data_IF_992421883165
#
_entry.id   IF_992421883165
#
_cell.length_a   1.000
_cell.length_b   1.000
_cell.length_c   1.000
_cell.angle_alpha   90.00
_cell.angle_beta   90.00
_cell.angle_gamma   90.00
#
_symmetry.space_group_name_H-M   'P 1'
#
loop_
_entity.id
_entity.type
_entity.pdbx_description
1 polymer ?
#
# COMPACT_ATOMS: atom_id res chain seq x y z
N UNK A 1 4.14 -20.61 2.04
CA UNK A 1 3.91 -21.21 3.46
C UNK A 1 2.60 -20.06 3.76
N UNK A 2 1.67 -20.38 3.63
CA UNK A 2 0.14 -19.61 3.87
C UNK A 2 -0.01 -19.61 5.06
N UNK A 3 0.61 -18.35 5.64
CA UNK A 3 0.52 -17.72 6.74
C UNK A 3 -0.79 -17.13 6.38
N UNK A 4 -1.72 -17.45 8.23
CA UNK A 4 -2.40 -16.37 7.60
C UNK A 4 -2.80 -15.09 7.54
N UNK A 5 -3.61 -14.57 6.39
CA UNK A 5 -4.36 -13.45 5.63
C UNK A 5 -5.40 -13.11 6.63
N UNK A 6 -4.96 -11.46 6.59
CA UNK A 6 -5.85 -10.80 7.12
C UNK A 6 -6.80 -10.01 6.15
N UNK A 7 -7.66 -9.98 6.27
CA UNK A 7 -8.88 -8.73 4.86
C UNK A 7 -9.65 -8.03 5.43
N UNK A 8 -9.38 -6.91 4.88
CA UNK A 8 -10.61 -5.63 5.32
C UNK A 8 -11.09 -5.73 4.46
N UNK A 9 -12.76 -5.49 3.99
CA UNK A 9 -13.48 -5.26 3.18
C UNK A 9 -14.15 -3.77 3.28
N UNK A 10 -13.96 -3.18 2.29
CA UNK A 10 -13.91 -1.96 1.41
C UNK A 10 -15.79 -1.69 0.20
N UNK A 11 -16.29 -0.45 0.96
CA UNK A 11 -17.39 -0.26 -0.19
C UNK A 11 -16.96 1.20 -0.66
N UNK A 12 -17.18 1.07 -1.82
CA UNK A 12 -17.06 2.74 -2.74
C UNK A 12 -17.90 2.98 -3.30
N UNK A 13 -18.39 3.95 -3.76
CA UNK A 13 -19.44 4.39 -4.80
C UNK A 13 -19.16 5.20 -5.88
N UNK A 14 -18.91 4.98 -6.96
CA UNK A 14 -18.37 5.27 -8.36
C UNK A 14 -19.36 5.96 -8.72
N UNK A 15 -19.13 7.11 -9.63
CA UNK A 15 -20.58 8.33 -10.16
C UNK A 15 -19.85 8.13 -11.77
N UNK A 16 -20.32 7.33 -12.81
CA UNK A 16 -19.84 7.63 -13.65
C UNK A 16 -21.22 7.85 -14.51
N UNK A 17 -21.18 9.11 -15.71
CA UNK A 17 -22.07 9.71 -16.36
C UNK A 17 -23.34 9.71 -15.85
N UNK A 18 -23.55 10.33 -14.74
CA UNK A 18 -24.86 10.25 -13.75
C UNK A 18 -25.71 8.64 -12.97
N UNK A 19 -24.86 7.50 -13.36
CA UNK A 19 -25.22 6.20 -12.80
C UNK A 19 -23.95 6.40 -11.37
N UNK A 20 -24.34 5.81 -10.66
CA UNK A 20 -23.81 5.25 -9.34
C UNK A 20 -23.62 3.56 -9.39
N UNK A 21 -22.19 3.24 -9.02
CA UNK A 21 -21.82 1.88 -9.32
C UNK A 21 -21.30 1.63 -7.95
N UNK A 22 -21.64 0.66 -7.40
CA UNK A 22 -21.25 0.45 -6.07
C UNK A 22 -20.16 -0.66 -6.28
N UNK A 23 -19.25 -0.33 -5.71
CA UNK A 23 -17.87 -1.42 -5.50
C UNK A 23 -17.47 -1.89 -4.30
N UNK A 24 -17.93 -3.28 -4.22
CA UNK A 24 -16.91 -3.79 -2.91
C UNK A 24 -15.99 -4.69 -3.61
N UNK A 25 -14.86 -4.56 -2.64
CA UNK A 25 -13.87 -5.51 -2.74
C UNK A 25 -13.24 -5.97 -1.26
N UNK A 26 -12.68 -6.85 -1.28
CA UNK A 26 -11.52 -7.33 -0.01
C UNK A 26 -9.72 -7.11 -0.27
N UNK A 27 -9.46 -6.69 0.16
CA UNK A 27 -8.11 -6.65 0.18
C UNK A 27 -7.13 -6.68 2.19
N UNK A 28 -6.32 -7.73 1.23
CA UNK A 28 -5.51 -8.41 2.23
C UNK A 28 -4.45 -7.07 2.77
N UNK A 29 -4.51 -6.72 4.30
CA UNK A 29 -3.70 -5.96 5.19
C UNK A 29 -2.54 -6.34 5.56
N UNK A 30 -1.23 -5.61 5.44
CA UNK A 30 -0.01 -6.25 5.60
C UNK A 30 0.16 -6.55 7.05
N UNK A 31 -0.28 -5.26 7.66
CA UNK A 31 -0.02 -4.98 9.39
C UNK A 31 -0.79 -3.67 9.70
N UNK A 32 -1.00 -3.80 10.87
CA UNK A 32 -1.78 -2.57 11.65
C UNK A 32 -1.00 -1.90 12.67
N UNK A 33 -1.17 -0.41 12.92
CA UNK A 33 -0.46 0.77 13.31
C UNK A 33 -1.32 0.57 14.79
N UNK A 34 -1.82 0.46 15.64
CA UNK A 34 -2.67 0.02 16.51
C UNK A 34 -3.59 -0.24 15.78
N UNK A 35 -5.01 0.24 15.53
CA UNK A 35 -6.44 -0.15 14.55
C UNK A 35 -6.19 0.36 13.16
N UNK A 36 -5.33 1.30 12.82
CA UNK A 36 -5.03 1.58 11.60
C UNK A 36 -4.26 0.60 10.41
N UNK A 37 -4.99 0.28 9.73
CA UNK A 37 -4.20 -0.46 8.49
C UNK A 37 -2.90 0.18 8.22
N UNK A 38 -2.07 -0.37 7.80
CA UNK A 38 -1.03 -0.10 6.98
C UNK A 38 -0.22 -1.10 5.89
N UNK A 39 -0.08 -0.41 4.59
CA UNK A 39 0.62 -1.22 3.20
C UNK A 39 1.79 -1.78 3.79
N UNK A 40 2.55 -2.65 3.41
CA UNK A 40 4.21 -2.93 3.70
C UNK A 40 4.79 -3.45 1.73
N UNK A 41 5.68 -2.04 1.87
CA UNK A 41 6.11 -2.45 0.08
C UNK A 41 7.81 -2.68 0.40
N UNK A 42 8.19 -3.23 -0.04
CA UNK A 42 10.00 -3.86 -0.46
C UNK A 42 9.98 -3.13 -2.14
N UNK A 43 11.11 -2.31 -2.01
CA UNK A 43 11.94 -1.62 -3.43
C UNK A 43 12.83 -1.98 -3.29
N UNK A 44 13.84 -2.01 -4.51
CA UNK A 44 15.13 -1.69 -4.68
C UNK A 44 15.14 -0.46 -5.30
N UNK A 45 16.56 0.30 -4.50
CA UNK A 45 16.38 2.21 -4.12
C UNK A 45 16.41 3.07 -5.73
N UNK A 46 16.60 2.13 -6.84
CA UNK A 46 16.90 2.79 -8.25
C UNK A 46 15.54 2.73 -8.92
N UNK A 47 14.43 1.96 -8.47
CA UNK A 47 12.66 1.40 -8.73
C UNK A 47 12.07 2.61 -8.03
N UNK A 48 12.46 2.86 -6.72
CA UNK A 48 11.69 4.18 -5.84
C UNK A 48 10.84 5.16 -6.43
N UNK A 49 11.67 6.01 -7.52
CA UNK A 49 10.53 6.50 -8.42
C UNK A 49 9.92 6.19 -9.67
N UNK A 50 9.79 4.98 -9.61
CA UNK A 50 8.48 4.45 -11.04
C UNK A 50 7.19 4.84 -10.89
N UNK A 51 6.79 5.84 -11.65
CA UNK A 51 5.97 6.19 -11.39
C UNK A 51 4.51 5.27 -11.62
N UNK A 52 4.66 4.33 -12.57
CA UNK A 52 3.68 3.32 -12.64
C UNK A 52 3.27 2.21 -11.76
N UNK A 53 4.87 2.16 -10.83
CA UNK A 53 4.53 1.80 -9.73
C UNK A 53 3.95 1.96 -8.17
N UNK A 54 4.73 3.58 -8.05
CA UNK A 54 3.97 4.30 -7.10
C UNK A 54 2.35 4.58 -6.96
N UNK A 55 2.14 4.67 -8.83
CA UNK A 55 0.52 4.88 -8.89
C UNK A 55 -0.22 3.85 -8.45
N UNK A 56 -0.11 2.21 -8.93
CA UNK A 56 -0.28 1.35 -8.38
C UNK A 56 -0.66 1.06 -6.94
N UNK A 57 0.70 1.28 -6.16
CA UNK A 57 0.70 1.29 -4.25
C UNK A 57 -0.78 2.04 -4.11
N UNK A 58 -0.41 3.64 -4.39
CA UNK A 58 -1.48 4.47 -3.87
C UNK A 58 -3.02 4.38 -3.95
N UNK A 59 -3.16 3.29 -5.28
CA UNK A 59 -4.63 3.24 -6.03
C UNK A 59 -4.50 1.68 -5.39
N UNK A 60 -4.24 0.93 -4.90
CA UNK A 60 -4.50 -0.16 -3.97
C UNK A 60 -5.11 0.08 -2.53
N UNK A 61 -4.01 1.00 -1.82
CA UNK A 61 -4.19 1.50 -0.73
C UNK A 61 -5.36 2.38 -0.35
N UNK A 62 -5.82 3.16 -1.61
CA UNK A 62 -7.24 4.24 -1.67
C UNK A 62 -8.38 3.35 -1.68
N UNK A 63 -8.59 2.44 -2.44
CA UNK A 63 -9.59 1.95 -2.47
C UNK A 63 -10.03 1.16 -1.35
N UNK A 64 -9.39 0.68 -0.78
CA UNK A 64 -9.32 0.12 0.85
C UNK A 64 -9.32 1.28 1.95
N UNK A 65 -9.12 2.21 1.73
CA UNK A 65 -8.83 3.44 2.96
C UNK A 65 -7.52 2.89 3.86
N UNK A 66 -6.66 2.68 3.28
CA UNK A 66 -5.08 2.42 4.07
C UNK A 66 -4.49 3.77 3.54
N UNK A 67 -4.21 4.61 4.72
CA UNK A 67 -4.11 5.79 4.55
C UNK A 67 -2.11 5.71 5.10
N UNK A 68 -1.58 4.73 4.95
CA UNK A 68 -0.19 4.40 5.58
C UNK A 68 0.64 3.55 4.52
N UNK A 69 1.28 3.76 3.91
CA UNK A 69 2.31 3.31 2.92
C UNK A 69 3.75 3.07 3.61
N UNK A 70 4.24 2.09 4.08
CA UNK A 70 6.18 1.86 4.74
C UNK A 70 6.39 1.08 3.23
N UNK A 71 7.77 2.30 2.84
CA UNK A 71 8.20 1.26 1.82
C UNK A 71 9.68 0.86 1.96
N UNK A 72 10.14 -0.29 2.33
CA UNK A 72 11.52 -0.78 2.52
C UNK A 72 12.03 -0.61 1.68
N UNK A 73 13.83 -0.05 1.70
CA UNK A 73 14.83 0.03 0.47
C UNK A 73 15.33 -1.02 0.76
N UNK A 74 15.27 -1.80 -0.11
CA UNK A 74 16.21 -2.94 -0.32
C UNK A 74 17.83 -2.24 -1.24
N UNK A 75 18.85 -2.10 -0.49
CA UNK A 75 19.93 -1.58 -0.58
C UNK A 75 20.53 -2.83 -0.98
N UNK A 76 21.53 -2.68 -2.20
CA UNK A 76 22.57 -3.57 -2.60
C UNK A 76 23.72 -3.44 -1.85
N UNK A 77 23.82 -4.87 -1.02
CA UNK A 77 25.03 -4.96 -0.69
C UNK A 77 26.48 -4.41 -0.49
N UNK A 78 26.22 -2.90 0.05
CA UNK A 78 27.62 -2.10 1.10
C UNK A 78 27.58 -1.68 2.06
N UNK A 79 28.58 -2.39 2.98
CA UNK A 79 28.50 -1.92 4.10
C UNK A 79 27.99 -1.03 4.84
N UNK A 80 26.94 -1.61 6.04
CA UNK A 80 26.95 0.03 6.75
C UNK A 80 25.35 0.38 6.58
N UNK A 81 24.41 -0.20 6.55
CA UNK A 81 23.24 -0.03 5.72
C UNK A 81 22.69 0.77 6.63
N UNK A 82 21.94 2.35 6.90
CA UNK A 82 21.10 3.10 7.71
C UNK A 82 19.32 2.18 7.77
N UNK A 83 18.35 1.94 7.75
CA UNK A 83 17.16 1.76 7.12
C UNK A 83 17.19 3.24 6.99
N UNK A 84 16.59 4.18 6.50
CA UNK A 84 15.73 5.35 6.10
C UNK A 84 14.24 4.64 6.04
N UNK A 85 13.89 5.06 6.93
CA UNK A 85 12.53 4.63 6.78
C UNK A 85 12.09 6.06 6.02
N UNK A 86 11.32 5.98 5.19
CA UNK A 86 10.45 6.80 4.13
C UNK A 86 8.80 7.11 4.23
N UNK A 87 8.22 7.69 5.36
CA UNK A 87 6.94 7.53 5.82
C UNK A 87 6.88 8.77 4.57
N UNK A 88 5.51 8.26 4.04
CA UNK A 88 5.14 8.85 3.16
C UNK A 88 3.30 9.40 3.72
N UNK A 89 3.26 10.66 3.58
CA UNK A 89 2.24 10.54 4.83
C UNK A 89 1.19 11.79 3.59
N UNK A 90 0.12 11.29 2.97
CA UNK A 90 -0.91 11.93 2.15
C UNK A 90 -2.01 12.86 2.98
#
# INVERSE_FOLDING_TARGET
DNRSTFEMFASSDLVVEGETIKLFCGAEVDALRGDEPIELKTTPEHSLNSYWRNMKIVLQSEIVGINAIVIGLKGTKEAGTKHILHEVIY
#
